data_IF_323504321860
#
_entry.id   IF_323504321860
#
_cell.length_a   1.000
_cell.length_b   1.000
_cell.length_c   1.000
_cell.angle_alpha   90.00
_cell.angle_beta   90.00
_cell.angle_gamma   90.00
#
_symmetry.space_group_name_H-M   'P 1'
#
loop_
_entity.id
_entity.type
_entity.pdbx_description
1 polymer ?
#
# COMPACT_ATOMS: atom_id res chain seq x y z
N UNK A 1 -5.12 -14.33 -23.05
CA UNK A 1 -4.98 -14.28 -22.12
C UNK A 1 -5.13 -13.01 -21.42
N UNK A 2 -4.98 -13.04 -20.46
CA UNK A 2 -6.17 -11.63 -19.09
C UNK A 2 -4.54 -10.86 -19.53
N UNK A 3 -5.00 -9.49 -19.56
CA UNK A 3 -3.89 -8.72 -19.59
C UNK A 3 -4.11 -7.87 -18.35
N UNK A 4 -2.48 -7.70 -17.74
CA UNK A 4 -2.45 -7.14 -16.41
C UNK A 4 -1.14 -5.59 -16.70
N UNK A 5 -1.83 -4.69 -16.02
CA UNK A 5 -1.65 -3.64 -15.54
C UNK A 5 -0.13 -3.12 -14.45
N UNK A 6 0.91 -3.59 -14.62
CA UNK A 6 1.81 -3.33 -13.10
C UNK A 6 1.76 -1.45 -13.31
N UNK A 7 1.73 -1.58 -11.93
CA UNK A 7 2.04 0.22 -11.72
C UNK A 7 3.35 0.01 -10.48
N UNK A 8 4.48 0.35 -10.95
CA UNK A 8 5.29 1.06 -9.77
C UNK A 8 5.77 2.07 -9.48
N UNK A 9 5.19 2.87 -8.06
CA UNK A 9 5.48 4.12 -7.60
C UNK A 9 6.91 4.74 -6.87
N UNK A 10 7.75 5.43 -8.02
CA UNK A 10 8.89 5.93 -7.78
C UNK A 10 8.95 7.56 -6.53
N UNK A 11 9.37 7.30 -5.09
CA UNK A 11 9.57 7.96 -4.70
C UNK A 11 11.30 8.51 -4.01
N UNK A 12 12.03 9.41 -4.76
CA UNK A 12 13.51 9.18 -4.92
C UNK A 12 13.86 7.78 -4.74
N UNK A 13 13.86 7.01 -5.69
CA UNK A 13 14.38 5.70 -5.62
C UNK A 13 14.75 5.14 -6.80
N UNK A 14 15.09 6.13 -7.94
CA UNK A 14 15.59 5.28 -8.88
C UNK A 14 15.80 4.21 -9.43
N UNK A 15 17.19 4.25 -8.91
CA UNK A 15 17.34 2.52 -9.48
C UNK A 15 17.31 1.79 -8.71
N UNK A 16 16.39 1.73 -7.74
CA UNK A 16 15.86 0.42 -7.30
C UNK A 16 14.41 0.24 -7.86
N UNK A 17 13.72 1.38 -8.35
CA UNK A 17 12.59 0.98 -8.86
C UNK A 17 12.77 0.90 -10.32
N UNK A 18 14.06 1.30 -11.28
CA UNK A 18 14.04 0.43 -12.27
C UNK A 18 14.67 -1.60 -12.13
N UNK A 19 15.45 -1.28 -10.89
CA UNK A 19 15.39 -2.81 -10.62
C UNK A 19 14.49 -3.71 -10.23
N UNK A 20 13.23 -3.23 -9.88
CA UNK A 20 11.96 -3.70 -9.53
C UNK A 20 11.36 -3.83 -10.74
N UNK A 21 11.49 -2.53 -11.55
CA UNK A 21 10.75 -2.81 -12.68
C UNK A 21 11.29 -4.13 -13.65
N UNK A 22 12.98 -4.37 -13.93
CA UNK A 22 13.40 -5.19 -14.71
C UNK A 22 13.28 -6.68 -13.38
N UNK A 23 13.11 -6.68 -12.65
CA UNK A 23 12.38 -8.20 -11.92
C UNK A 23 10.69 -8.31 -12.35
N UNK A 24 9.89 -7.50 -12.54
CA UNK A 24 8.86 -7.82 -12.81
C UNK A 24 8.40 -8.08 -14.40
N UNK A 25 9.40 -6.79 -15.27
CA UNK A 25 9.42 -7.72 -16.76
C UNK A 25 10.17 -8.98 -16.91
N UNK A 26 11.05 -9.66 -16.14
CA UNK A 26 11.39 -10.65 -16.00
C UNK A 26 10.16 -11.88 -16.07
N UNK A 27 9.32 -12.21 -14.63
CA UNK A 27 8.33 -12.32 -14.17
C UNK A 27 6.92 -12.50 -15.19
N UNK A 28 6.93 -11.46 -15.93
CA UNK A 28 5.36 -11.39 -16.75
C UNK A 28 6.01 -11.58 -18.09
N UNK A 29 7.40 -12.41 -18.65
CA UNK A 29 7.54 -12.40 -20.07
C UNK A 29 6.34 -13.99 -20.17
N UNK A 30 5.47 -13.77 -21.37
CA UNK A 30 4.50 -14.37 -22.03
C UNK A 30 3.49 -14.45 -21.65
N UNK A 31 3.77 -13.11 -20.48
CA UNK A 31 2.39 -12.70 -20.46
C UNK A 31 1.64 -11.73 -21.11
N UNK A 32 0.44 -10.75 -21.38
CA UNK A 32 -0.02 -9.91 -21.90
C UNK A 32 0.10 -8.61 -21.13
N UNK A 33 0.33 -7.10 -21.31
CA UNK A 33 0.38 -6.62 -20.64
C UNK A 33 1.16 -5.02 -20.47
N UNK A 34 1.27 -4.66 -19.63
CA UNK A 34 2.36 -3.40 -19.57
C UNK A 34 3.00 -3.15 -18.14
N UNK A 35 4.03 -2.23 -17.94
CA UNK A 35 4.67 -1.86 -16.77
C UNK A 35 4.73 -0.06 -16.54
N UNK A 36 4.03 0.51 -16.12
CA UNK A 36 3.96 1.71 -15.92
C UNK A 36 4.64 2.18 -14.83
N UNK A 37 5.81 2.70 -14.82
CA UNK A 37 6.72 3.52 -13.65
C UNK A 37 5.60 5.11 -13.49
N UNK A 38 5.47 5.22 -12.03
CA UNK A 38 4.66 6.74 -12.05
C UNK A 38 6.22 7.44 -10.99
N UNK A 39 6.54 8.63 -11.53
CA UNK A 39 7.28 9.32 -10.78
C UNK A 39 6.30 10.13 -9.97
N UNK A 40 6.63 9.86 -8.66
CA UNK A 40 5.37 10.79 -7.56
C UNK A 40 5.59 12.19 -6.89
N UNK A 41 6.38 12.94 -8.46
CA UNK A 41 6.89 13.87 -8.49
C UNK A 41 8.20 13.87 -7.35
N UNK A 42 9.59 13.71 -7.57
CA UNK A 42 10.34 13.24 -6.67
C UNK A 42 11.28 14.56 -6.25
N UNK A 43 11.32 15.09 -7.71
CA UNK A 43 11.78 16.78 -7.74
C UNK A 43 13.33 16.26 -7.56
N UNK A 44 14.31 15.17 -8.28
CA UNK A 44 15.60 14.79 -7.54
C UNK A 44 16.07 14.72 -8.88
N UNK A 45 15.51 14.79 -9.92
CA UNK A 45 15.68 14.01 -11.29
C UNK A 45 15.84 12.21 -11.79
N UNK A 46 14.78 11.87 -10.60
CA UNK A 46 14.58 10.66 -11.10
C UNK A 46 13.81 10.01 -12.18
N UNK A 47 12.33 11.25 -12.43
CA UNK A 47 11.99 10.93 -13.65
C UNK A 47 12.59 10.67 -14.97
N UNK A 48 13.51 12.06 -15.06
CA UNK A 48 14.74 12.00 -16.48
C UNK A 48 14.98 10.90 -16.45
N UNK A 49 16.07 10.50 -15.49
CA UNK A 49 17.00 9.30 -15.18
C UNK A 49 16.54 7.86 -15.84
N UNK A 50 14.83 8.06 -15.13
CA UNK A 50 14.14 6.73 -15.41
C UNK A 50 13.76 6.25 -16.67
N UNK A 51 13.29 7.49 -17.10
CA UNK A 51 12.65 7.71 -18.72
C UNK A 51 14.22 7.62 -19.75
N UNK A 52 15.27 8.09 -19.34
CA UNK A 52 16.14 7.70 -19.92
C UNK A 52 17.24 6.43 -20.05
N UNK A 53 17.27 5.29 -18.84
CA UNK A 53 17.18 4.01 -18.80
C UNK A 53 16.39 3.15 -19.33
N UNK A 54 15.01 3.68 -19.13
CA UNK A 54 13.81 2.55 -20.01
C UNK A 54 14.77 2.55 -21.13
N UNK A 55 14.47 3.94 -21.92
CA UNK A 55 15.11 4.08 -23.11
C UNK A 55 16.26 3.63 -23.96
N UNK A 56 17.87 3.60 -23.12
CA UNK A 56 18.78 3.23 -23.15
C UNK A 56 18.88 1.65 -23.21
N UNK A 57 17.92 0.96 -21.92
CA UNK A 57 18.41 -0.61 -21.90
C UNK A 57 17.34 -1.40 -22.47
N UNK A 58 16.27 -0.38 -23.54
CA UNK A 58 15.38 -1.07 -24.17
C UNK A 58 14.14 -1.75 -23.65
N UNK A 59 13.83 -1.56 -22.77
CA UNK A 59 13.07 -1.80 -21.57
C UNK A 59 11.61 -1.81 -22.16
N UNK A 60 11.12 -3.06 -22.10
CA UNK A 60 9.66 -3.32 -22.67
C UNK A 60 9.71 -2.86 -24.09
N UNK A 61 10.09 -3.59 -24.79
CA UNK A 61 10.30 -3.34 -26.66
C UNK A 61 8.46 -3.38 -27.21
N UNK A 62 7.79 -3.51 -27.66
CA UNK A 62 6.36 -3.92 -28.03
C UNK A 62 6.71 -4.69 -29.47
N UNK A 63 7.43 -4.28 -29.83
CA UNK A 63 8.24 -4.76 -31.53
C UNK A 63 8.24 -6.08 -31.68
N UNK A 64 9.12 -6.50 -29.98
CA UNK A 64 9.49 -8.13 -30.09
C UNK A 64 8.43 -8.40 -29.56
N UNK A 65 7.20 -8.38 -29.23
CA UNK A 65 6.00 -8.76 -28.87
C UNK A 65 6.07 -8.99 -27.20
N UNK A 66 6.81 -8.46 -26.36
CA UNK A 66 7.29 -8.02 -24.87
C UNK A 66 6.29 -7.06 -23.88
N UNK A 67 6.24 -7.25 -23.25
CA UNK A 67 5.51 -6.29 -22.47
C UNK A 67 5.86 -4.64 -22.32
N UNK A 68 5.23 -3.56 -23.02
CA UNK A 68 5.71 -2.51 -22.85
C UNK A 68 5.84 -1.80 -21.86
N UNK A 69 7.16 -1.09 -21.33
CA UNK A 69 6.69 -0.02 -19.99
C UNK A 69 7.10 1.73 -20.35
N UNK A 70 5.91 2.08 -19.58
CA UNK A 70 6.50 3.53 -19.74
C UNK A 70 6.74 4.40 -18.30
N UNK A 71 6.97 5.47 -18.38
CA UNK A 71 7.42 6.52 -17.28
C UNK A 71 6.86 7.34 -17.61
N UNK A 72 5.97 7.94 -16.35
CA UNK A 72 4.80 9.05 -16.01
C UNK A 72 5.27 9.54 -14.61
N UNK A 73 4.69 10.93 -14.73
CA UNK A 73 5.08 12.25 -14.18
C UNK A 73 3.56 12.63 -13.33
N UNK A 74 3.37 12.13 -11.70
CA UNK A 74 2.58 12.48 -11.22
C UNK A 74 2.22 13.90 -11.25
N UNK A 75 3.27 15.09 -11.29
CA UNK A 75 2.92 16.81 -11.12
C UNK A 75 2.70 16.78 -9.71
N UNK A 76 2.62 15.58 -8.85
CA UNK A 76 2.76 16.32 -7.39
C UNK A 76 2.83 14.82 -6.55
N UNK A 77 3.86 14.90 -5.19
CA UNK A 77 3.36 14.01 -4.65
C UNK A 77 1.72 14.29 -4.09
N UNK A 78 0.98 12.90 -4.11
CA UNK A 78 -0.25 13.07 -3.29
C UNK A 78 -0.06 11.78 -2.33
N UNK A 79 1.06 11.04 -1.96
CA UNK A 79 1.48 9.72 -1.57
C UNK A 79 1.11 8.77 -2.03
N UNK A 80 1.12 7.55 -1.48
CA UNK A 80 1.07 5.78 -2.31
C UNK A 80 -0.36 6.01 -3.01
N UNK A 81 -1.24 6.44 -2.43
CA UNK A 81 -2.30 5.96 -2.86
C UNK A 81 -2.85 6.63 -4.24
N UNK A 82 -2.62 8.09 -4.39
CA UNK A 82 -2.94 8.95 -5.41
C UNK A 82 -1.83 8.67 -5.91
N UNK A 83 -0.47 8.00 -6.37
CA UNK A 83 0.68 7.78 -6.78
C UNK A 83 0.40 6.69 -7.86
N UNK A 84 -0.21 5.80 -7.00
CA UNK A 84 -0.74 4.31 -7.79
C UNK A 84 -2.17 4.40 -8.41
N UNK A 85 -3.00 5.35 -7.68
CA UNK A 85 -4.28 5.75 -8.52
C UNK A 85 -3.89 6.05 -10.29
N UNK A 86 -2.79 7.16 -10.36
CA UNK A 86 -2.15 8.04 -11.53
C UNK A 86 -2.03 6.97 -12.47
N UNK A 87 -0.86 5.85 -11.89
CA UNK A 87 -0.56 4.39 -13.02
C UNK A 87 -2.01 4.00 -13.46
N UNK A 88 -2.78 3.93 -12.42
CA UNK A 88 -3.93 2.76 -12.70
C UNK A 88 -4.82 3.51 -14.31
N UNK A 89 -4.94 4.67 -13.79
CA UNK A 89 -5.88 5.50 -14.72
C UNK A 89 -5.12 6.02 -15.97
N UNK A 90 -3.99 5.58 -15.95
CA UNK A 90 -3.38 5.87 -17.51
C UNK A 90 -3.65 4.63 -18.54
N UNK A 91 -4.15 3.59 -17.50
CA UNK A 91 -4.30 2.18 -18.07
C UNK A 91 -3.15 1.60 -18.98
N UNK A 92 -3.66 0.72 -19.78
CA UNK A 92 -2.80 -0.02 -21.03
C UNK A 92 -2.23 0.59 -22.24
N UNK A 93 -0.83 1.18 -22.55
CA UNK A 93 -0.58 1.55 -23.75
C UNK A 93 -0.90 1.41 -24.52
N UNK A 94 -2.00 2.66 -25.68
CA UNK A 94 -3.18 2.26 -26.70
C UNK A 94 -4.67 2.82 -25.78
N UNK A 95 -4.95 2.53 -24.61
CA UNK A 95 -6.17 3.06 -24.11
C UNK A 95 -7.10 1.82 -23.69
N UNK A 96 -6.21 0.29 -23.85
CA UNK A 96 -7.26 -0.78 -23.40
C UNK A 96 -7.35 -0.70 -21.96
N UNK A 97 -8.22 -1.47 -21.27
CA UNK A 97 -8.41 -1.74 -20.22
C UNK A 97 -7.82 -2.97 -19.78
N UNK A 98 -7.14 -3.14 -18.60
CA UNK A 98 -6.44 -4.18 -18.00
C UNK A 98 -7.63 -5.07 -17.40
N UNK A 99 -7.33 -6.42 -17.61
CA UNK A 99 -8.44 -7.68 -17.03
C UNK A 99 -7.59 -7.67 -15.34
N UNK A 100 -6.41 -7.54 -14.84
CA UNK A 100 -5.71 -7.10 -13.70
C UNK A 100 -4.83 -6.11 -13.30
N UNK A 101 -4.98 -5.36 -12.38
CA UNK A 101 -3.56 -4.20 -11.47
C UNK A 101 -2.93 -5.13 -11.07
N UNK A 102 -1.49 -5.13 -10.98
CA UNK A 102 -0.42 -5.75 -10.17
C UNK A 102 0.28 -4.10 -9.11
N UNK A 103 -0.19 -4.07 -8.42
CA UNK A 103 0.78 -2.67 -7.81
C UNK A 103 2.04 -3.55 -7.11
N UNK A 104 3.19 -3.19 -7.55
CA UNK A 104 4.45 -3.51 -7.27
C UNK A 104 5.55 -1.98 -6.21
N UNK A 105 6.04 -2.21 -4.92
CA UNK A 105 6.86 -1.29 -4.22
C UNK A 105 7.83 -1.05 -5.30
N UNK A 106 8.54 0.17 -5.28
CA UNK A 106 9.68 0.30 -5.72
C UNK A 106 11.09 -0.16 -5.40
N UNK A 107 10.92 -0.89 -4.47
CA UNK A 107 11.97 -1.96 -3.61
C UNK A 107 11.32 -3.38 -3.26
N UNK A 108 10.17 -4.11 -3.94
CA UNK A 108 9.97 -4.99 -4.40
C UNK A 108 10.25 -5.52 -5.17
N UNK A 109 10.88 -6.73 -5.27
CA UNK A 109 11.28 -7.53 -6.36
C UNK A 109 10.73 -9.17 -6.56
N UNK A 110 9.94 -9.54 -7.35
CA UNK A 110 9.25 -10.47 -7.45
C UNK A 110 9.91 -11.49 -8.00
N UNK A 111 9.68 -12.83 -7.19
CA UNK A 111 10.67 -14.03 -7.29
C UNK A 111 10.20 -14.73 -8.59
N UNK A 112 11.12 -16.03 -9.08
CA UNK A 112 10.38 -16.46 -9.89
C UNK A 112 8.79 -17.54 -9.63
N UNK A 113 8.09 -17.46 -11.12
CA UNK A 113 6.47 -17.80 -10.81
C UNK A 113 6.16 -16.75 -10.22
N UNK A 114 6.03 -15.88 -9.06
CA UNK A 114 5.60 -15.07 -8.39
C UNK A 114 4.47 -14.86 -8.76
N UNK A 115 4.48 -13.77 -10.30
CA UNK A 115 3.17 -12.89 -10.63
C UNK A 115 2.57 -14.04 -11.36
N UNK A 116 2.54 -14.92 -11.85
CA UNK A 116 2.33 -16.13 -12.21
C UNK A 116 1.46 -16.85 -11.19
N UNK A 117 1.92 -17.07 -9.75
CA UNK A 117 1.28 -17.81 -8.96
C UNK A 117 0.00 -17.13 -8.48
N UNK A 118 0.09 -15.29 -8.45
CA UNK A 118 -0.98 -14.49 -8.28
C UNK A 118 -2.18 -14.80 -8.97
N UNK A 119 -1.71 -14.63 -10.25
CA UNK A 119 -3.09 -15.04 -11.32
C UNK A 119 -3.64 -15.81 -11.65
N UNK A 120 -2.69 -17.18 -11.86
CA UNK A 120 -3.34 -18.51 -11.43
C UNK A 120 -4.43 -18.20 -10.07
N UNK A 121 -4.25 -17.83 -9.10
CA UNK A 121 -4.68 -18.09 -7.96
C UNK A 121 -6.35 -17.19 -8.10
N UNK A 122 -5.94 -16.25 -8.91
CA UNK A 122 -7.30 -14.90 -9.21
C UNK A 122 -7.97 -16.25 -9.94
N UNK A 123 -7.42 -16.47 -11.27
CA UNK A 123 -8.54 -16.64 -12.10
C UNK A 123 -8.84 -18.20 -11.40
N UNK A 124 -8.26 -19.00 -11.05
CA UNK A 124 -8.97 -20.16 -10.01
C UNK A 124 -9.95 -19.86 -9.36
N UNK A 125 -10.23 -18.62 -8.66
CA UNK A 125 -10.88 -17.76 -7.40
C UNK A 125 -11.54 -16.98 -8.10
N UNK A 126 -12.80 -17.28 -8.42
CA UNK A 126 -13.54 -15.99 -9.09
C UNK A 126 -14.12 -14.35 -7.92
N UNK A 127 -14.14 -14.77 -7.21
CA UNK A 127 -14.92 -14.02 -6.21
C UNK A 127 -13.49 -13.32 -4.95
N UNK A 128 -12.70 -13.92 -5.75
CA UNK A 128 -11.12 -12.92 -4.85
C UNK A 128 -10.55 -12.32 -6.02
N UNK A 129 -10.84 -10.95 -5.39
CA UNK A 129 -10.85 -9.47 -5.48
C UNK A 129 -8.86 -8.95 -5.88
N UNK A 130 -8.28 -9.29 -5.12
CA UNK A 130 -7.07 -9.43 -4.12
C UNK A 130 -6.69 -10.54 -3.79
N UNK A 131 -5.27 -10.63 -4.76
CA UNK A 131 -4.36 -11.86 -4.13
C UNK A 131 -2.62 -11.33 -3.71
N UNK A 132 -2.28 -11.19 -2.67
CA UNK A 132 -1.25 -10.44 -2.46
C UNK A 132 0.32 -11.66 -2.29
N UNK A 133 1.47 -11.73 -1.84
CA UNK A 133 2.76 -12.54 -2.03
C UNK A 133 2.88 -12.07 -0.59
N UNK A 134 4.19 -13.84 -0.40
CA UNK A 134 4.62 -13.88 0.51
C UNK A 134 5.82 -12.88 0.71
N UNK A 135 5.88 -12.12 1.84
CA UNK A 135 7.24 -10.75 1.61
C UNK A 135 8.14 -11.70 2.63
N UNK A 136 9.56 -11.41 1.83
CA UNK A 136 10.26 -11.71 2.95
C UNK A 136 11.51 -10.81 2.47
N UNK A 137 12.92 -10.48 3.09
CA UNK A 137 13.74 -9.49 3.11
C UNK A 137 15.28 -10.47 2.68
N UNK A 138 16.13 -9.47 1.82
CA UNK A 138 16.97 -10.18 0.86
C UNK A 138 17.70 -11.23 1.72
N UNK A 139 17.65 -11.25 3.01
CA UNK A 139 18.31 -12.34 4.23
C UNK A 139 16.93 -13.42 4.38
N UNK A 140 16.42 -13.68 3.94
CA UNK A 140 14.95 -15.07 3.53
C UNK A 140 14.30 -14.40 5.06
N UNK A 141 14.24 -13.07 6.00
CA UNK A 141 13.61 -13.04 6.83
C UNK A 141 12.03 -12.43 6.65
N UNK A 142 11.29 -13.46 7.28
CA UNK A 142 9.48 -12.98 6.60
C UNK A 142 8.78 -11.71 7.39
N UNK A 143 8.50 -10.85 6.47
CA UNK A 143 8.03 -9.39 6.87
C UNK A 143 6.48 -10.46 7.03
N UNK A 144 5.89 -9.40 8.16
CA UNK A 144 4.56 -9.66 8.46
C UNK A 144 3.66 -8.99 7.86
N UNK A 145 3.41 -9.24 6.18
CA UNK A 145 1.98 -8.42 5.38
C UNK A 145 0.52 -8.78 5.67
N UNK A 146 0.24 -9.78 6.09
CA UNK A 146 -1.17 -10.02 6.34
C UNK A 146 -1.76 -9.91 7.56
N UNK A 147 -3.03 -9.36 7.50
CA UNK A 147 -3.71 -8.79 8.63
C UNK A 147 -5.47 -8.97 8.67
N UNK A 148 -5.76 -8.54 9.95
CA UNK A 148 -7.34 -8.23 10.30
C UNK A 148 -7.75 -7.25 10.08
N UNK A 149 -8.77 -6.89 10.06
CA UNK A 149 -8.96 -4.94 9.81
C UNK A 149 -8.80 -4.42 11.47
N UNK A 150 -8.15 -3.21 11.28
CA UNK A 150 -8.22 -2.52 12.77
C UNK A 150 -9.80 -1.84 13.21
N UNK A 151 -9.81 -2.66 14.76
CA UNK A 151 -11.09 -2.57 15.42
C UNK A 151 -10.35 -2.06 16.94
N UNK A 152 -11.71 -1.52 17.60
CA UNK A 152 -11.73 -1.29 19.36
C UNK A 152 -10.66 -2.24 19.95
N UNK A 153 -11.04 -3.12 19.71
CA UNK A 153 -10.43 -4.32 20.49
C UNK A 153 -9.11 -4.44 20.00
N UNK A 154 -9.06 -4.63 18.65
CA UNK A 154 -7.17 -5.16 18.37
C UNK A 154 -6.30 -3.29 18.81
N UNK A 155 -7.12 -2.31 18.49
CA UNK A 155 -6.50 -1.12 19.15
C UNK A 155 -5.86 -1.41 20.38
N UNK A 156 -6.63 -1.74 21.61
CA UNK A 156 -6.63 -1.65 22.94
C UNK A 156 -5.07 -2.76 22.93
N UNK A 157 -5.40 -4.11 22.07
CA UNK A 157 -4.64 -5.41 22.17
C UNK A 157 -3.24 -5.04 22.18
N UNK A 158 -3.18 -4.77 20.56
CA UNK A 158 -1.64 -4.24 20.11
C UNK A 158 -1.26 -3.02 20.96
N UNK A 159 -1.94 -2.01 21.56
CA UNK A 159 -1.07 -1.16 21.98
C UNK A 159 -1.02 -1.74 23.94
N UNK A 160 -1.60 -2.73 24.30
CA UNK A 160 -1.47 -3.20 26.01
C UNK A 160 -0.57 -4.24 26.29
N UNK A 161 0.09 -5.19 24.92
CA UNK A 161 1.31 -6.32 24.54
C UNK A 161 1.30 -7.04 25.86
N UNK A 162 0.24 -7.47 26.29
CA UNK A 162 0.47 -8.47 27.68
C UNK A 162 -0.39 -9.69 27.12
N UNK A 163 0.19 -10.98 27.44
CA UNK A 163 0.12 -12.04 27.41
C UNK A 163 -1.16 -12.58 27.39
N UNK A 164 -1.96 -12.40 28.51
CA UNK A 164 -3.21 -12.47 28.93
C UNK A 164 -4.64 -11.93 27.92
N UNK A 165 -3.81 -10.78 27.56
CA UNK A 165 -4.76 -9.65 27.23
C UNK A 165 -4.95 -10.14 25.42
N UNK A 166 -4.02 -10.63 24.82
CA UNK A 166 -3.58 -11.17 23.68
C UNK A 166 -4.43 -12.31 23.65
N UNK A 167 -4.09 -13.77 24.15
CA UNK A 167 -5.03 -14.68 24.97
C UNK A 167 -6.64 -14.54 24.71
N UNK A 168 -6.87 -13.45 25.26
CA UNK A 168 -8.32 -13.45 25.38
C UNK A 168 -8.92 -12.81 24.10
N UNK A 169 -8.14 -11.63 23.60
CA UNK A 169 -8.32 -11.02 22.31
C UNK A 169 -7.96 -11.30 20.69
N UNK A 170 -7.91 -13.06 21.06
CA UNK A 170 -6.69 -13.47 20.34
C UNK A 170 -7.63 -13.15 18.91
N UNK A 171 -8.82 -13.07 18.51
CA UNK A 171 -9.77 -12.65 17.36
C UNK A 171 -9.24 -11.12 16.94
N UNK A 172 -9.41 -10.28 17.96
CA UNK A 172 -8.65 -8.72 17.38
C UNK A 172 -7.18 -8.53 17.32
N UNK A 173 -6.39 -9.57 17.38
CA UNK A 173 -5.31 -9.16 17.02
C UNK A 173 -4.90 -8.79 15.29
N UNK A 174 -4.47 -7.52 15.02
CA UNK A 174 -4.65 -7.46 13.67
C UNK A 174 -3.46 -7.79 13.00
N UNK A 175 -2.14 -8.15 13.73
CA UNK A 175 -1.19 -8.76 12.95
C UNK A 175 -1.25 -10.22 12.67
N UNK A 176 -1.94 -10.95 11.60
CA UNK A 176 -1.41 -12.36 11.79
C UNK A 176 -0.19 -12.94 11.75
N UNK A 177 0.02 -14.16 12.25
CA UNK A 177 1.19 -15.32 11.75
C UNK A 177 1.12 -15.23 10.66
N UNK A 178 2.24 -15.07 10.25
CA UNK A 178 2.83 -15.35 8.99
C UNK A 178 1.91 -16.78 8.43
N UNK A 179 1.47 -16.61 7.43
CA UNK A 179 0.54 -18.36 7.31
C UNK A 179 1.41 -19.02 6.29
N UNK A 180 1.56 -20.14 6.29
CA UNK A 180 2.42 -21.16 6.24
C UNK A 180 1.66 -21.99 4.57
N UNK A 181 0.49 -21.35 4.40
CA UNK A 181 -0.29 -21.82 3.52
C UNK A 181 -1.68 -20.12 2.77
N UNK A 182 -1.73 -21.04 1.23
CA UNK A 182 -2.53 -20.02 0.80
C UNK A 182 -3.84 -19.59 1.71
N UNK A 183 -4.00 -18.70 2.14
CA UNK A 183 -4.95 -18.43 2.88
C UNK A 183 -5.68 -16.72 3.07
N UNK A 184 -7.34 -17.26 3.60
CA UNK A 184 -8.17 -15.88 3.32
C UNK A 184 -7.52 -15.06 4.32
N UNK A 185 -7.61 -13.68 4.37
CA UNK A 185 -6.98 -12.27 5.22
C UNK A 185 -8.14 -11.42 4.84
N UNK A 186 -8.34 -10.31 5.63
CA UNK A 186 -9.08 -8.80 5.51
C UNK A 186 -8.43 -8.59 4.91
N UNK A 187 -6.51 -7.66 5.14
CA UNK A 187 -6.09 -7.02 4.57
C UNK A 187 -4.62 -7.33 4.54
N UNK A 188 -3.54 -6.84 3.04
CA UNK A 188 -2.24 -7.17 3.19
C UNK A 188 -2.20 -5.71 2.86
N UNK A 189 -0.45 -5.94 2.98
CA UNK A 189 0.58 -4.83 2.71
C UNK A 189 0.89 -4.66 1.44
N UNK A 190 0.59 -3.21 0.50
CA UNK A 190 0.70 -3.07 -0.30
C UNK A 190 2.09 -3.11 -1.56
N UNK A 191 2.89 -3.75 -0.89
CA UNK A 191 4.29 -4.19 -1.54
C UNK A 191 4.02 -5.06 -2.55
N UNK A 192 3.25 -6.07 -2.91
CA UNK A 192 2.99 -6.78 -4.10
C UNK A 192 1.76 -7.37 -4.00
N UNK A 193 0.55 -6.78 -4.57
CA UNK A 193 -1.07 -7.32 -4.60
C UNK A 193 -1.29 -7.33 -6.13
N UNK A 194 -1.67 -8.12 -6.23
CA UNK A 194 -2.63 -8.20 -8.14
C UNK A 194 -4.13 -7.92 -7.52
N UNK A 195 -4.74 -6.99 -8.05
CA UNK A 195 -5.75 -6.55 -7.89
C UNK A 195 -7.21 -7.01 -9.40
N UNK A 196 -7.76 -7.84 -9.36
CA UNK A 196 -8.71 -7.81 -10.46
C UNK A 196 -9.84 -6.72 -10.84
N UNK A 197 -9.76 -5.96 -12.21
CA UNK A 197 -10.18 -4.77 -12.46
C UNK A 197 -11.65 -4.53 -11.86
N UNK A 198 -12.63 -5.98 -12.16
CA UNK A 198 -13.86 -5.91 -11.86
C UNK A 198 -13.90 -5.37 -10.31
N UNK A 199 -12.97 -5.79 -9.64
CA UNK A 199 -13.52 -5.57 -7.92
C UNK A 199 -12.85 -4.00 -8.17
N UNK A 200 -12.01 -3.58 -8.64
CA UNK A 200 -11.93 -2.21 -8.49
C UNK A 200 -12.78 -1.45 -9.49
N UNK A 201 -13.67 -1.56 -10.11
CA UNK A 201 -15.01 -0.44 -11.45
C UNK A 201 -15.61 -0.80 -10.42
N UNK A 202 -16.28 -1.84 -9.67
CA UNK A 202 -16.80 -1.97 -8.33
C UNK A 202 -16.92 -0.74 -7.40
N UNK A 203 -15.67 -1.07 -6.60
CA UNK A 203 -15.32 -0.37 -5.13
C UNK A 203 -14.66 1.11 -5.43
N UNK A 204 -14.38 1.42 -6.64
CA UNK A 204 -13.14 2.79 -6.51
C UNK A 204 -11.57 2.23 -6.44
N UNK A 205 -10.90 3.20 -7.02
CA UNK A 205 -9.40 2.60 -6.33
C UNK A 205 -9.45 3.29 -5.15
N UNK A 206 -8.18 3.37 -4.69
CA UNK A 206 -7.56 4.15 -3.49
C UNK A 206 -7.97 5.22 -3.49
N UNK A 207 -8.43 5.40 -1.42
CA UNK A 207 -8.79 6.99 -1.26
C UNK A 207 -7.79 7.89 -0.97
N UNK A 208 -7.27 8.89 -2.12
CA UNK A 208 -6.68 10.07 -2.23
C UNK A 208 -6.11 10.73 -1.33
N UNK A 209 -7.60 10.98 0.06
CA UNK A 209 -7.21 11.29 1.33
C UNK A 209 -6.13 11.00 2.26
N UNK A 210 -5.93 9.37 1.56
CA UNK A 210 -4.34 8.94 2.37
C UNK A 210 -3.30 9.11 1.92
N UNK A 211 -2.54 9.68 2.67
CA UNK A 211 -1.19 10.45 1.80
C UNK A 211 -0.47 9.03 1.83
N UNK A 212 -0.36 8.57 2.97
CA UNK A 212 0.64 7.13 3.47
C UNK A 212 0.15 5.97 4.70
N UNK A 213 -0.14 5.18 4.46
CA UNK A 213 -0.94 3.97 5.43
C UNK A 213 -2.10 4.45 5.74
N UNK A 214 -2.92 2.85 5.89
CA UNK A 214 -4.74 2.73 5.98
C UNK A 214 -4.85 2.84 4.36
N UNK A 215 -4.45 3.19 3.67
CA UNK A 215 -5.11 3.05 1.88
C UNK A 215 -5.56 2.01 1.48
N UNK A 216 -4.90 0.97 1.60
CA UNK A 216 -4.73 -0.48 1.23
C UNK A 216 -5.73 -0.79 3.03
N UNK A 217 -5.66 -0.62 3.57
CA UNK A 217 -6.55 -1.04 4.62
C UNK A 217 -8.09 -0.73 4.12
N UNK A 218 -8.08 0.23 3.92
CA UNK A 218 -9.35 1.08 3.31
C UNK A 218 -9.94 0.74 2.12
N UNK A 219 -9.36 0.38 0.52
CA UNK A 219 -9.51 -0.30 -0.48
C UNK A 219 -9.92 -1.78 0.06
N UNK A 220 -9.47 -2.53 1.15
CA UNK A 220 -9.78 -3.88 0.86
C UNK A 220 -10.71 -3.89 2.04
N UNK A 221 -11.08 -3.11 3.26
CA UNK A 221 -12.60 -3.03 3.59
C UNK A 221 -13.57 -3.29 2.89
N UNK A 222 -13.17 -2.08 2.12
CA UNK A 222 -14.62 -1.52 0.85
C UNK A 222 -14.83 -2.65 -0.31
N UNK A 223 -13.45 -3.33 -0.32
CA UNK A 223 -13.62 -4.45 -0.99
C UNK A 223 -14.11 -5.70 -0.43
N UNK A 224 -13.97 -6.52 0.78
CA UNK A 224 -14.96 -7.15 1.81
C UNK A 224 -16.19 -6.86 1.84
N UNK A 225 -16.43 -5.36 2.04
CA UNK A 225 -18.05 -4.86 1.95
C UNK A 225 -18.90 -5.26 0.54
N UNK A 226 -18.37 -5.25 -0.64
CA UNK A 226 -18.68 -5.69 -1.55
C UNK A 226 -18.83 -7.11 -2.13
N UNK A 227 -18.28 -7.88 -1.23
CA UNK A 227 -18.43 -9.50 -1.15
C UNK A 227 -16.91 -9.83 -1.90
N UNK A 228 -16.11 -8.84 -2.16
CA UNK A 228 -14.81 -9.73 -2.93
C UNK A 228 -14.02 -10.25 -1.42
N UNK A 229 -13.13 -11.45 -1.77
CA UNK A 229 -12.05 -11.73 -1.02
C UNK A 229 -10.73 -11.34 -1.01
N UNK A 230 -10.07 -11.10 -0.01
CA UNK A 230 -8.08 -10.82 -0.28
C UNK A 230 -7.74 -12.01 0.53
N UNK A 231 -6.79 -12.67 -0.68
CA UNK A 231 -6.02 -13.86 -0.62
C UNK A 231 -4.51 -13.72 0.02
N UNK A 232 -3.81 -14.12 0.60
CA UNK A 232 -2.33 -13.98 0.74
C UNK A 232 -2.19 -15.52 -0.04
N UNK A 233 -1.53 -15.34 -0.95
CA UNK A 233 -0.89 -16.83 -1.75
C UNK A 233 0.54 -16.70 -1.57
N UNK A 234 0.67 -17.88 -0.51
CA UNK A 234 1.81 -18.44 0.21
C UNK A 234 3.24 -18.89 -0.85
N UNK A 235 3.15 -19.56 -2.12
CA UNK A 235 3.63 -19.56 -3.19
C UNK A 235 4.17 -18.40 -3.93
N UNK A 236 3.66 -17.63 -3.94
CA UNK A 236 4.00 -16.31 -4.56
C UNK A 236 4.78 -15.26 -3.92
N UNK A 237 6.08 -15.73 -3.73
CA UNK A 237 7.12 -15.29 -3.20
C UNK A 237 7.51 -13.78 -4.09
N UNK A 238 7.65 -12.78 -2.67
CA UNK A 238 8.56 -11.61 -3.36
C UNK A 238 9.82 -10.63 -1.75
N UNK A 239 11.01 -10.60 -2.99
CA UNK A 239 11.87 -9.85 -2.25
C UNK A 239 11.81 -8.52 -1.88
N UNK A 240 11.83 -7.80 -0.61
CA UNK A 240 11.19 -6.75 -0.48
C UNK A 240 11.80 -5.69 0.96
N UNK A 241 13.01 -5.30 0.22
CA UNK A 241 13.94 -4.06 1.13
C UNK A 241 13.18 -3.72 2.41
N UNK A 242 12.29 -2.98 2.49
CA UNK A 242 11.12 -2.50 3.17
C UNK A 242 11.35 -0.68 3.94
N UNK A 243 11.10 0.55 4.19
CA UNK A 243 11.33 1.24 4.55
C UNK A 243 12.06 2.19 3.80
N UNK A 244 12.50 1.87 2.26
CA UNK A 244 13.86 2.84 1.96
C UNK A 244 13.35 3.96 1.48
N UNK A 245 11.58 4.06 1.01
CA UNK A 245 10.71 5.77 1.13
C UNK A 245 11.01 6.10 2.16
N UNK A 246 9.71 5.15 3.08
CA UNK A 246 9.25 5.66 4.19
C UNK A 246 10.32 6.39 5.87
N UNK A 247 11.01 5.92 5.41
CA UNK A 247 12.13 5.75 6.97
C UNK A 247 11.26 5.31 8.12
N UNK A 248 10.04 4.69 8.06
CA UNK A 248 9.41 4.24 9.04
C UNK A 248 10.29 3.84 10.38
N UNK A 249 10.91 2.65 10.09
CA UNK A 249 12.57 2.03 11.11
C UNK A 249 13.25 3.12 12.33
N UNK A 250 13.32 4.30 11.47
CA UNK A 250 14.27 5.57 11.88
C UNK A 250 13.17 6.72 12.76
N UNK A 251 11.85 6.66 12.79
CA UNK A 251 10.98 7.46 13.13
C UNK A 251 11.01 8.01 14.82
N UNK A 252 11.69 9.19 14.94
CA UNK A 252 11.93 9.77 16.26
C UNK A 252 10.78 10.00 16.66
N UNK A 253 9.80 10.68 16.27
CA UNK A 253 8.55 10.78 16.06
C UNK A 253 7.31 10.79 15.13
N UNK A 254 6.12 10.05 15.86
CA UNK A 254 4.95 9.47 14.76
C UNK A 254 5.07 10.67 13.58
N UNK A 255 5.31 10.72 12.39
CA UNK A 255 4.49 11.67 11.50
C UNK A 255 3.07 11.92 11.65
N UNK A 256 2.42 13.10 10.84
CA UNK A 256 1.01 14.01 11.30
C UNK A 256 0.30 13.13 10.35
N UNK A 257 0.74 12.91 9.68
CA UNK A 257 0.42 11.74 8.18
C UNK A 257 -0.27 10.55 8.50
N UNK A 258 0.74 9.46 9.38
CA UNK A 258 0.01 8.59 9.93
C UNK A 258 -1.01 8.98 10.57
N UNK A 259 -1.11 9.91 11.94
CA UNK A 259 -2.42 10.43 12.75
C UNK A 259 -3.44 10.65 11.98
N UNK A 260 -3.09 11.43 10.37
CA UNK A 260 -4.52 11.90 9.77
C UNK A 260 -5.20 10.42 9.29
N UNK A 261 -4.25 10.16 8.32
CA UNK A 261 -4.74 8.29 7.93
C UNK A 261 -5.39 7.54 8.84
N UNK A 262 -4.98 7.36 10.19
CA UNK A 262 -5.48 6.41 11.26
C UNK A 262 -6.44 6.98 11.35
N UNK A 263 -7.43 8.27 11.80
CA UNK A 263 -8.43 9.16 11.93
C UNK A 263 -9.34 8.95 11.08
N UNK A 264 -8.79 8.74 9.68
CA UNK A 264 -9.48 9.73 8.18
C UNK A 264 -10.73 7.67 8.67
N UNK A 265 -9.27 6.84 9.03
CA UNK A 265 -10.17 5.18 8.30
C UNK A 265 -10.78 5.32 9.41
N UNK A 266 -10.94 5.52 10.61
CA UNK A 266 -11.71 4.81 11.45
C UNK A 266 -13.02 6.08 11.61
N UNK A 267 -12.58 7.30 10.59
CA UNK A 267 -13.98 8.67 11.02
C UNK A 267 -14.52 8.24 9.80
N UNK A 268 -14.11 7.43 8.81
CA UNK A 268 -14.77 7.65 7.38
C UNK A 268 -15.76 6.13 7.48
N UNK A 269 -15.05 4.94 7.46
CA UNK A 269 -15.50 3.66 7.70
C UNK A 269 -16.34 3.03 9.12
N UNK A 270 -16.24 3.78 10.16
CA UNK A 270 -17.24 3.71 11.05
C UNK A 270 -18.04 4.91 12.28
N UNK A 271 -17.68 5.66 11.32
CA UNK A 271 -17.78 7.01 12.46
C UNK A 271 -17.10 7.60 13.10
N UNK A 272 -17.68 9.25 13.50
CA UNK A 272 -16.58 9.47 14.79
C UNK A 272 -16.69 8.87 16.41
N UNK A 273 -17.69 8.44 16.35
CA UNK A 273 -17.64 7.83 18.00
C UNK A 273 -16.98 6.58 17.72
N UNK A 274 -16.53 5.83 17.12
CA UNK A 274 -15.86 4.65 16.47
C UNK A 274 -14.65 5.02 16.92
N UNK A 275 -14.03 6.10 16.24
CA UNK A 275 -12.71 6.84 16.02
C UNK A 275 -12.30 7.13 17.30
N UNK A 276 -13.48 8.09 18.07
CA UNK A 276 -12.82 7.97 19.21
C UNK A 276 -12.77 7.01 20.62
N UNK A 277 -13.43 6.03 20.39
CA UNK A 277 -13.31 5.02 21.32
C UNK A 277 -12.10 3.90 20.69
N UNK A 278 -11.85 3.77 19.28
CA UNK A 278 -10.68 3.39 18.82
C UNK A 278 -9.21 4.00 19.89
N UNK A 279 -9.61 5.22 20.00
CA UNK A 279 -8.54 6.47 19.98
C UNK A 279 -8.37 5.75 21.52
N UNK A 280 -9.26 5.82 22.24
CA UNK A 280 -9.83 5.46 23.61
C UNK A 280 -9.24 4.50 23.89
N UNK A 281 -9.18 3.57 23.34
CA UNK A 281 -8.61 1.85 23.82
C UNK A 281 -7.46 1.84 23.62
N UNK A 282 -7.13 2.12 22.64
CA UNK A 282 -5.17 2.57 22.09
C UNK A 282 -4.50 2.86 23.44
N UNK A 283 -4.96 4.38 23.74
CA UNK A 283 -4.64 5.42 25.22
C UNK A 283 -4.49 4.31 26.24
N UNK A 284 -5.47 3.75 26.40
CA UNK A 284 -5.82 3.16 27.78
C UNK A 284 -4.57 1.49 27.30
N UNK A 285 -5.02 1.06 26.45
CA UNK A 285 -4.05 -0.23 26.43
C UNK A 285 -2.35 0.46 26.65
N UNK A 286 -1.62 1.54 25.87
CA UNK A 286 -0.95 1.99 25.73
C UNK A 286 -0.61 2.66 27.33
N UNK A 287 -0.73 3.11 28.10
CA UNK A 287 -0.88 3.22 29.56
C UNK A 287 -0.57 2.42 30.07
N UNK A 288 -2.10 1.16 30.26
CA UNK A 288 -1.69 -0.38 31.12
C UNK A 288 -0.14 -0.87 30.94
N UNK A 289 0.65 -0.70 29.23
CA UNK A 289 1.90 -1.30 28.63
C UNK A 289 2.67 -0.55 29.51
N UNK A 290 2.98 0.97 29.78
CA UNK A 290 3.78 1.74 30.21
C UNK A 290 4.15 1.76 31.43
N UNK A 291 2.27 1.21 32.52
CA UNK A 291 2.89 1.22 33.42
C UNK A 291 3.35 -0.54 33.99
N UNK A 292 2.85 -1.45 33.11
CA UNK A 292 3.32 -2.80 33.37
C UNK A 292 5.31 -2.23 33.29
N UNK A 293 5.97 -1.75 32.20
CA UNK A 293 7.22 -1.54 32.04
C UNK A 293 7.91 -0.70 32.81
N UNK A 294 7.11 0.23 34.10
CA UNK A 294 7.72 0.90 34.35
C UNK A 294 8.03 0.31 35.91
N UNK A 295 6.83 -0.55 36.23
CA UNK A 295 6.97 -1.20 37.22
C UNK A 295 8.22 -2.69 36.99
N UNK A 296 8.63 -3.12 35.91
CA UNK A 296 9.43 -4.05 35.36
C UNK A 296 11.00 -3.15 35.50
N UNK A 297 10.68 -2.14 35.28
CA UNK A 297 12.09 -1.27 35.08
C UNK A 297 12.45 -1.16 33.90
N UNK A 298 11.72 -1.70 33.03
CA UNK A 298 12.23 -1.69 31.18
C UNK A 298 11.58 -0.56 30.90
N UNK A 299 12.48 0.10 29.32
CA UNK A 299 12.09 0.77 28.61
C UNK A 299 10.95 0.63 27.69
N UNK A 300 10.27 1.58 26.99
CA UNK A 300 9.29 1.34 26.12
C UNK A 300 9.90 1.89 24.66
N UNK A 301 9.75 1.07 23.94
CA UNK A 301 10.20 0.95 22.04
C UNK A 301 9.67 1.84 21.28
N UNK A 302 8.45 2.78 22.03
CA UNK A 302 7.24 3.13 20.84
C UNK A 302 8.08 4.66 20.88
N UNK A 303 7.96 5.82 20.05
CA UNK A 303 8.34 6.90 19.84
C UNK A 303 7.91 8.12 20.93
N UNK A 304 8.20 8.42 21.41
CA UNK A 304 8.27 9.37 22.59
C UNK A 304 6.81 10.52 22.15
N UNK A 305 6.16 10.09 23.07
CA UNK A 305 4.81 11.37 23.16
C UNK A 305 3.73 10.97 22.05
N UNK A 306 4.19 9.44 22.01
CA UNK A 306 2.92 8.57 21.04
C UNK A 306 1.23 8.97 21.10
N UNK A 307 0.82 8.63 22.84
CA UNK A 307 -0.28 8.70 23.31
C UNK A 307 -0.50 10.02 23.19
N UNK A 308 0.06 10.69 23.65
CA UNK A 308 0.13 12.47 23.96
C UNK A 308 -0.52 12.74 22.39
N UNK A 309 0.10 12.84 21.37
CA UNK A 309 0.03 13.29 19.87
C UNK A 309 -0.99 12.65 19.70
N UNK A 310 -1.62 11.23 19.69
CA UNK A 310 -2.53 10.49 19.16
C UNK A 310 -3.78 10.99 19.91
N UNK A 311 -3.86 11.64 21.35
CA UNK A 311 -5.17 12.64 22.05
C UNK A 311 -5.51 14.01 21.46
N UNK A 312 -3.77 14.66 21.18
CA UNK A 312 -3.96 16.13 20.41
C UNK A 312 -4.92 15.49 19.45
N UNK A 313 -3.98 14.94 18.52
CA UNK A 313 -4.17 14.78 17.06
C UNK A 313 -5.96 14.62 16.66
N UNK A 314 -6.28 14.09 17.52
CA UNK A 314 -8.03 13.23 17.21
C UNK A 314 -8.86 14.73 17.71
N UNK A 315 -8.46 15.40 18.88
CA UNK A 315 -9.44 16.64 19.25
C UNK A 315 -9.11 18.09 18.15
N UNK A 316 -8.25 17.92 17.26
CA UNK A 316 -7.55 18.51 16.40
C UNK A 316 -8.57 18.95 15.05
N UNK A 317 -8.83 20.06 15.22
CA UNK A 317 -10.24 20.36 13.80
C UNK A 317 -9.33 19.59 12.51
N UNK A 318 -9.97 18.83 11.71
CA UNK A 318 -8.95 18.75 10.57
C UNK A 318 -8.56 19.94 9.85
N UNK A 319 -7.52 19.88 9.48
CA UNK A 319 -7.11 21.00 8.28
C UNK A 319 -8.57 20.63 7.03
N UNK A 320 -8.96 22.05 6.78
CA UNK A 320 -9.97 22.15 5.48
C UNK A 320 -8.67 21.53 4.70
N UNK A 321 -9.30 20.27 4.34
CA UNK A 321 -8.40 19.66 2.78
C UNK A 321 -8.68 20.63 1.94
N UNK A 322 -8.21 21.78 1.48
CA UNK A 322 -8.19 22.60 0.09
C UNK A 322 -7.98 21.92 -1.13
N UNK A 323 -8.73 20.81 -1.54
CA UNK A 323 -9.33 20.60 -3.13
C UNK A 323 -8.33 21.86 -3.72
N UNK A 324 -6.92 21.70 -4.15
CA UNK A 324 -6.89 22.77 -4.96
C UNK A 324 -7.55 21.99 -6.43
N UNK A 325 -9.06 23.10 -6.53
CA UNK A 325 -9.96 23.04 -7.87
C UNK A 325 -8.49 23.39 -8.90
N UNK A 326 -8.97 22.54 -9.66
CA UNK A 326 -8.06 23.12 -11.58
C UNK A 326 -8.17 24.00 -12.16
N UNK A 327 -6.40 24.81 -11.55
CA UNK A 327 -6.91 26.24 -12.54
C UNK A 327 -6.37 26.15 -13.95
N UNK A 328 -6.57 24.95 -14.35
CA UNK A 328 -6.34 25.09 -15.61
C UNK A 328 -7.78 25.32 -16.98
N UNK A 329 -8.43 26.24 -16.37
CA UNK A 329 -9.10 27.50 -17.22
C UNK A 329 -8.48 27.92 -17.79
N UNK A 330 -8.34 28.14 -19.11
CA UNK A 330 -8.09 29.16 -20.36
C UNK A 330 -7.35 30.74 -19.68
N UNK A 331 -6.65 31.04 -20.28
CA UNK A 331 -5.91 32.21 -20.68
C UNK A 331 -6.31 31.95 -22.49
N UNK A 332 -7.35 32.12 -23.18
CA UNK A 332 -6.70 32.68 -24.49
C UNK A 332 -6.28 33.95 -24.57
N UNK A 333 -5.40 34.38 -25.14
CA UNK A 333 -5.15 35.49 -25.69
C UNK A 333 -5.27 35.91 -26.57
N UNK A 334 -5.83 37.39 -26.78
CA UNK A 334 -6.38 38.02 -28.19
C UNK A 334 -5.39 38.11 -29.17
N UNK A 335 -5.36 38.00 -29.86
CA UNK A 335 -3.97 38.32 -31.46
C UNK A 335 -4.54 39.92 -31.37
N UNK A 336 -3.06 40.90 -31.55
CA UNK A 336 -2.86 41.60 -31.95
C UNK A 336 -1.22 41.30 -32.57
#
# INVERSE_FOLDING_TARGET
MPAILTVILNWRTPDMTLQSCEAALREMQGMQGAITIVDNDSGDGSFEKMSAEVTRRGLGNPATGGISVQVLQSGHNGGFGAGNNFGMRAGLPGGGRPDYVYVLNSDAFPDPGSIRALLDHLEANPRTGFAGSYIHGPEGEPHQTAFRFPSILGEFEGAARLGPVSRLLKRHIVALPIPEATTRVDWLAGASVLMRQDALDQIGLFDETFFLYFEETDLLLRAARAGWATDYVRHSEVTHIGSASTGMKTWKRIPGFWLDSRRHYFTKNHGRAYAALATLACVSGGALCRLRLMLQGKTLGDPPHFLRDLVVHHFRKAPAFVARADSSKGRASPAE
#
